data_IF_201526252353
#
_entry.id   IF_201526252353
#
_cell.length_a   1.000
_cell.length_b   1.000
_cell.length_c   1.000
_cell.angle_alpha   90.00
_cell.angle_beta   90.00
_cell.angle_gamma   90.00
#
_symmetry.space_group_name_H-M   'P 1'
#
loop_
_entity.id
_entity.type
_entity.pdbx_description
1 polymer ?
#
# COMPACT_ATOMS: atom_id res chain seq x y z
N UNK A 1 -12.65 -0.53 10.87
CA UNK A 1 -12.02 -0.91 10.46
C UNK A 1 -10.60 0.04 10.34
N UNK A 2 -9.43 -0.08 11.02
CA UNK A 2 -8.58 0.82 11.01
C UNK A 2 -7.25 0.57 10.27
N UNK A 3 -6.62 1.39 9.82
CA UNK A 3 -5.78 1.90 8.80
C UNK A 3 -4.08 2.06 8.72
N UNK A 4 -3.58 1.19 9.50
CA UNK A 4 -2.29 1.71 9.78
C UNK A 4 -1.02 1.48 9.15
N UNK A 5 0.10 2.35 8.91
CA UNK A 5 1.11 2.67 8.24
C UNK A 5 2.09 2.29 9.15
N UNK A 6 2.75 1.10 7.98
CA UNK A 6 4.57 1.05 8.74
C UNK A 6 5.75 2.44 8.65
N UNK A 7 6.29 2.04 9.30
CA UNK A 7 7.26 3.56 9.36
C UNK A 7 8.02 3.54 7.74
N UNK A 8 7.99 2.66 7.04
CA UNK A 8 8.07 2.77 5.71
C UNK A 8 6.71 3.43 5.03
N UNK A 9 5.87 2.98 5.18
CA UNK A 9 4.48 3.97 4.19
C UNK A 9 4.74 5.07 4.69
N UNK A 10 4.89 5.56 6.32
CA UNK A 10 4.31 6.85 6.80
C UNK A 10 5.97 7.46 6.10
N UNK A 11 6.90 7.24 5.78
CA UNK A 11 8.23 7.82 5.27
C UNK A 11 8.36 8.19 3.71
N UNK A 12 7.62 7.01 2.91
CA UNK A 12 7.41 7.46 1.60
C UNK A 12 6.52 8.19 1.07
N UNK A 13 5.35 8.42 2.07
CA UNK A 13 4.13 9.15 1.93
C UNK A 13 4.52 10.59 2.52
N UNK A 14 5.28 10.70 3.66
CA UNK A 14 5.63 12.23 3.61
C UNK A 14 6.77 12.29 2.72
N UNK A 15 8.06 12.12 1.62
CA UNK A 15 8.82 12.61 1.20
C UNK A 15 7.97 12.94 -0.32
N UNK A 16 6.36 12.55 -0.41
CA UNK A 16 5.33 12.70 -1.85
C UNK A 16 5.40 14.45 -2.03
N UNK A 17 4.97 14.98 -3.31
CA UNK A 17 4.40 15.96 -3.13
C UNK A 17 2.50 15.77 -2.17
N UNK A 18 2.39 16.93 -2.17
CA UNK A 18 0.64 16.96 -1.51
C UNK A 18 -0.16 16.32 -2.24
N UNK A 19 -0.32 16.40 -4.22
CA UNK A 19 -0.93 15.67 -4.68
C UNK A 19 -0.89 14.46 -4.95
N UNK A 20 0.23 14.11 -5.16
CA UNK A 20 0.36 12.69 -5.11
C UNK A 20 0.46 12.03 -3.84
N UNK A 21 0.42 12.40 -2.74
CA UNK A 21 -0.01 11.97 -1.16
C UNK A 21 -1.72 11.82 -1.09
N UNK A 22 -2.20 12.98 -1.55
CA UNK A 22 -3.61 12.70 -1.66
C UNK A 22 -4.56 11.84 -2.01
N UNK A 23 -3.82 11.25 -3.33
CA UNK A 23 -4.14 10.67 -4.38
C UNK A 23 -4.16 8.87 -3.57
N UNK A 24 -3.07 9.15 -2.96
CA UNK A 24 -2.56 7.70 -2.45
C UNK A 24 -3.63 7.44 -1.40
N UNK A 25 -3.61 8.21 -0.53
CA UNK A 25 -4.63 8.15 1.03
C UNK A 25 -5.58 8.04 0.50
N UNK A 26 -6.31 8.83 -0.93
CA UNK A 26 -8.01 8.46 -0.83
C UNK A 26 -7.89 6.83 -1.29
N UNK A 27 -7.06 6.39 -2.07
CA UNK A 27 -6.99 4.95 -2.57
C UNK A 27 -6.87 3.83 -1.61
N UNK A 28 -6.35 4.30 -0.82
CA UNK A 28 -5.64 3.60 0.13
C UNK A 28 -7.29 2.96 1.34
N UNK A 29 -8.14 4.24 1.73
CA UNK A 29 -9.05 4.93 2.85
C UNK A 29 -10.21 3.55 1.74
N UNK A 30 -9.91 3.56 0.14
CA UNK A 30 -11.14 2.79 -0.35
C UNK A 30 -11.17 1.34 -0.46
N UNK A 31 -9.93 0.79 -0.28
CA UNK A 31 -9.75 -0.54 0.11
C UNK A 31 -11.04 -1.41 0.85
N UNK A 32 -11.28 -2.56 0.28
CA UNK A 32 -11.19 -3.32 -0.46
C UNK A 32 -11.08 -3.00 -1.66
N UNK A 33 -11.77 -1.53 -2.19
CA UNK A 33 -12.05 -1.30 -3.43
C UNK A 33 -10.80 -0.78 -4.14
N UNK A 34 -10.75 -1.01 -5.82
CA UNK A 34 -9.49 -0.32 -6.49
C UNK A 34 -9.32 -1.60 -7.21
N UNK A 35 -7.80 -1.56 -7.53
CA UNK A 35 -7.03 -2.14 -8.70
C UNK A 35 -5.69 -2.94 -7.46
N UNK A 36 -6.80 -4.12 -7.02
CA UNK A 36 -6.35 -4.84 -6.15
C UNK A 36 -6.11 -6.48 -6.18
N UNK A 37 -4.99 -7.21 -5.83
CA UNK A 37 -4.32 -8.63 -6.36
C UNK A 37 -3.30 -9.20 -5.43
N UNK A 38 -3.52 -10.48 -5.42
CA UNK A 38 -2.77 -10.89 -4.22
C UNK A 38 -1.29 -11.01 -4.93
N UNK A 39 -0.82 -10.63 -3.76
CA UNK A 39 0.60 -10.44 -4.16
C UNK A 39 1.31 -12.05 -4.47
N UNK A 40 2.28 -12.04 -5.45
CA UNK A 40 2.57 -13.69 -6.00
C UNK A 40 3.42 -13.94 -5.35
N UNK A 41 3.54 -14.88 -4.58
CA UNK A 41 4.63 -15.70 -3.71
C UNK A 41 4.65 -15.02 -2.24
N UNK A 42 3.91 -14.57 -1.67
CA UNK A 42 4.20 -13.87 -0.09
C UNK A 42 2.00 -14.02 -0.09
N UNK A 43 1.79 -15.08 0.68
CA UNK A 43 0.60 -15.38 1.09
C UNK A 43 -0.47 -14.54 2.28
N UNK A 44 -1.53 -13.88 1.82
CA UNK A 44 -1.89 -12.83 2.84
C UNK A 44 -1.53 -11.57 2.16
N UNK A 45 -0.82 -11.29 1.45
CA UNK A 45 -0.57 -10.15 1.08
C UNK A 45 -1.16 -9.70 -0.18
N UNK A 46 -1.14 -8.77 -0.19
CA UNK A 46 -1.92 -7.63 -1.60
C UNK A 46 -1.46 -6.73 -2.29
N UNK A 47 -1.52 -6.35 -3.41
CA UNK A 47 -1.13 -4.99 -3.99
C UNK A 47 -2.49 -4.32 -4.48
N UNK A 48 -1.78 -3.01 -4.52
CA UNK A 48 -2.84 -1.80 -4.87
C UNK A 48 -2.41 -1.29 -5.79
N UNK A 49 -2.46 -0.81 -6.87
CA UNK A 49 -2.15 -0.07 -7.74
C UNK A 49 -2.99 1.32 -7.97
N UNK A 50 -2.04 2.44 -7.84
CA UNK A 50 -2.47 3.81 -8.01
C UNK A 50 -1.59 4.22 -9.05
N UNK A 51 -2.18 4.41 -10.69
CA UNK A 51 -1.26 4.95 -11.33
C UNK A 51 0.27 4.36 -11.68
N UNK A 52 0.71 5.55 -11.28
CA UNK A 52 2.53 4.73 -11.12
C UNK A 52 3.27 4.01 -10.17
N UNK A 53 2.00 4.11 -8.95
CA UNK A 53 2.62 3.22 -7.44
C UNK A 53 2.08 2.10 -7.12
N UNK A 54 2.97 1.89 -6.74
CA UNK A 54 2.44 0.36 -5.58
C UNK A 54 2.03 0.00 -4.09
N UNK A 55 1.45 -0.11 -3.75
CA UNK A 55 1.01 -0.08 -2.40
C UNK A 55 0.57 -1.52 -2.08
N UNK A 56 1.99 -1.96 -0.92
CA UNK A 56 1.30 -3.78 -0.82
C UNK A 56 0.83 -3.60 0.90
N UNK A 57 -0.14 -4.13 1.28
CA UNK A 57 -0.97 -3.93 2.37
C UNK A 57 -1.20 -5.85 2.54
N UNK A 58 -2.04 -5.68 4.14
CA UNK A 58 -2.03 -6.94 4.21
C UNK A 58 -3.41 -6.96 5.20
N UNK A 59 -4.21 -8.18 5.85
CA UNK A 59 -5.13 -7.54 6.83
C UNK A 59 -4.74 -8.42 8.09
N UNK A 60 -4.93 -7.72 9.16
CA UNK A 60 -4.94 -8.22 10.42
C UNK A 60 -5.97 -9.63 10.58
N UNK A 61 -5.33 -9.86 11.64
CA UNK A 61 -6.40 -11.06 12.31
C UNK A 61 -7.83 -10.27 12.59
N UNK A 62 -7.94 -8.82 12.88
CA UNK A 62 -9.15 -8.33 13.33
C UNK A 62 -10.11 -7.03 12.37
N UNK A 63 -9.22 -7.63 11.09
CA UNK A 63 -9.83 -7.04 9.94
C UNK A 63 -9.14 -6.13 9.66
N UNK A 64 -8.15 -5.29 10.30
CA UNK A 64 -8.03 -4.32 10.31
C UNK A 64 -6.91 -4.31 9.22
N UNK A 65 -6.31 -3.22 8.70
CA UNK A 65 -5.47 -3.28 7.22
C UNK A 65 -4.31 -2.18 7.58
N UNK A 66 -3.25 -3.00 7.50
CA UNK A 66 -1.75 -2.59 7.36
C UNK A 66 -1.13 -2.53 6.41
N UNK A 67 -0.64 -0.83 6.07
CA UNK A 67 0.11 -0.64 4.95
C UNK A 67 1.61 -1.02 4.95
N UNK A 68 2.26 -1.87 4.32
CA UNK A 68 3.82 -2.22 4.46
C UNK A 68 4.68 -1.29 3.70
N UNK A 69 4.21 -1.66 2.26
CA UNK A 69 5.00 -0.50 1.22
C UNK A 69 4.23 0.42 0.31
N UNK A 70 5.08 1.45 0.30
CA UNK A 70 4.27 2.20 -0.79
C UNK A 70 5.76 2.61 -1.71
N UNK A 71 5.73 2.34 -3.24
CA UNK A 71 7.18 2.40 -3.88
C UNK A 71 6.53 3.12 -5.37
N UNK A 72 7.42 3.37 -6.16
CA UNK A 72 7.01 3.82 -7.49
C UNK A 72 6.84 2.34 -8.23
N UNK A 73 6.56 1.81 -9.31
CA UNK A 73 6.44 0.78 -9.74
C UNK A 73 7.85 0.14 -10.72
N UNK A 74 7.94 -0.99 -10.55
CA UNK A 74 9.46 -1.76 -10.38
C UNK A 74 9.98 -2.00 -9.18
N UNK A 75 10.18 -0.58 -7.92
CA UNK A 75 10.80 -0.55 -7.08
C UNK A 75 10.57 -1.39 -5.76
N UNK A 76 8.95 -1.30 -6.03
CA UNK A 76 8.26 -2.15 -4.96
C UNK A 76 8.74 -3.46 -4.61
N UNK A 77 9.25 -3.97 -5.33
CA UNK A 77 9.69 -5.75 -5.40
C UNK A 77 10.72 -5.80 -4.93
N UNK A 78 11.53 -5.00 -5.02
CA UNK A 78 13.47 -4.87 -4.41
C UNK A 78 13.47 -5.02 -2.97
N UNK A 79 14.14 -6.19 -3.09
CA UNK A 79 14.43 -6.71 -1.18
C UNK A 79 13.29 -7.28 -0.44
N UNK A 80 12.27 -7.92 -1.73
CA UNK A 80 10.77 -8.58 -0.58
C UNK A 80 10.07 -7.20 -0.34
N UNK A 81 9.37 -8.15 0.58
CA UNK A 81 8.62 -7.15 1.23
C UNK A 81 9.26 -6.36 2.70
#
# INVERSE_FOLDING_TARGET
MTIELSKRAVKALSEMDAQIQARITNAIRQIPNGDIKPLKGYKGYYRLRVGGWRIIFTYKDNGDILILKIAPRGEVYKGGL
#
